data_IF_464724020772
#
_entry.id   IF_464724020772
#
_cell.length_a   1.000
_cell.length_b   1.000
_cell.length_c   1.000
_cell.angle_alpha   90.00
_cell.angle_beta   90.00
_cell.angle_gamma   90.00
#
_symmetry.space_group_name_H-M   'P 1'
#
loop_
_entity.id
_entity.type
_entity.pdbx_description
1 polymer ?
#
# COMPACT_ATOMS: atom_id res chain seq x y z
N UNK A 1 -5.37 -0.89 9.29
CA UNK A 1 -6.86 -0.63 9.37
C UNK A 1 -7.46 0.13 10.37
N UNK A 2 -7.44 -0.18 11.74
CA UNK A 2 -8.20 0.95 12.69
C UNK A 2 -7.87 2.59 12.57
N UNK A 3 -6.42 2.83 12.33
CA UNK A 3 -6.03 3.32 12.31
C UNK A 3 -6.92 4.90 11.38
N UNK A 4 -7.12 4.44 10.03
CA UNK A 4 -7.62 5.53 9.12
C UNK A 4 -8.98 5.36 9.31
N UNK A 5 -9.64 4.22 9.47
CA UNK A 5 -11.14 3.98 9.92
C UNK A 5 -11.54 5.33 11.40
N UNK A 6 -11.21 5.13 12.23
CA UNK A 6 -10.64 6.26 13.18
C UNK A 6 -10.53 7.51 12.89
N UNK A 7 -10.11 7.74 11.63
CA UNK A 7 -9.66 9.21 11.13
C UNK A 7 -11.27 9.45 10.03
N UNK A 8 -12.14 8.43 10.12
CA UNK A 8 -13.51 8.62 9.55
C UNK A 8 -13.22 8.05 7.90
N UNK A 9 -12.00 7.75 7.39
CA UNK A 9 -11.55 6.91 6.15
C UNK A 9 -12.05 5.79 5.78
N UNK A 10 -13.15 5.95 4.38
CA UNK A 10 -14.20 4.12 3.96
C UNK A 10 -13.29 3.40 3.71
N UNK A 11 -13.64 2.12 3.42
CA UNK A 11 -13.14 0.84 2.96
C UNK A 11 -12.89 1.10 1.69
N UNK A 12 -13.86 1.72 1.17
CA UNK A 12 -13.38 1.97 -0.70
C UNK A 12 -12.54 3.19 -0.97
N UNK A 13 -12.12 3.92 -0.39
CA UNK A 13 -11.19 5.14 -0.14
C UNK A 13 -9.83 4.20 0.52
N UNK A 14 -9.49 3.40 0.92
CA UNK A 14 -8.45 3.20 1.37
C UNK A 14 -8.55 1.83 0.63
N UNK A 15 -8.99 0.89 -0.63
CA UNK A 15 -9.04 0.47 -1.09
C UNK A 15 -8.57 0.84 -3.14
N UNK A 16 -9.34 2.29 -2.93
CA UNK A 16 -8.65 3.39 -4.04
C UNK A 16 -7.51 3.89 -3.95
N UNK A 17 -7.13 4.30 -2.66
CA UNK A 17 -5.67 4.85 -2.84
C UNK A 17 -4.91 3.67 -2.55
N UNK A 18 -4.98 2.56 -3.00
CA UNK A 18 -3.66 1.26 -3.02
C UNK A 18 -3.42 1.04 -1.69
N UNK A 19 -3.83 1.83 0.06
CA UNK A 19 -3.32 1.92 0.99
C UNK A 19 -3.46 -0.10 1.92
N UNK A 20 -4.76 -0.56 1.27
CA UNK A 20 -5.42 -1.61 1.10
C UNK A 20 -5.57 -2.80 -0.03
N UNK A 21 -5.99 -3.68 0.77
CA UNK A 21 -6.28 -5.11 -0.38
C UNK A 21 -7.16 -5.99 0.00
N UNK A 22 -7.95 -6.65 -0.40
CA UNK A 22 -8.95 -7.49 0.27
C UNK A 22 -8.22 -8.79 -0.21
N UNK A 23 -8.51 -9.69 0.61
CA UNK A 23 -8.02 -10.83 0.86
C UNK A 23 -9.28 -11.77 0.26
N UNK A 24 -8.64 -12.95 0.14
CA UNK A 24 -9.72 -14.47 -0.49
C UNK A 24 -10.89 -14.10 0.36
N UNK A 25 -11.62 -13.53 1.78
CA UNK A 25 -12.52 -13.91 2.17
C UNK A 25 -12.86 -12.81 1.99
N UNK A 26 -13.01 -11.99 1.53
CA UNK A 26 -13.39 -10.36 1.19
C UNK A 26 -12.83 -9.44 1.94
N UNK A 27 -12.40 -9.90 3.39
CA UNK A 27 -12.03 -8.60 4.27
C UNK A 27 -10.46 -7.88 3.82
N UNK A 28 -10.73 -6.79 4.74
CA UNK A 28 -9.87 -5.35 3.98
C UNK A 28 -8.55 -5.71 4.82
N UNK A 29 -7.63 -5.68 4.49
CA UNK A 29 -6.32 -6.16 5.00
C UNK A 29 -4.73 -5.39 4.84
N UNK A 30 -4.01 -4.58 5.59
CA UNK A 30 -3.18 -3.68 5.39
C UNK A 30 -2.39 -4.41 4.17
N UNK A 31 -1.75 -3.07 3.05
CA UNK A 31 -1.24 -3.91 1.83
C UNK A 31 0.25 -3.98 2.08
N UNK A 32 0.65 -2.83 2.86
CA UNK A 32 2.30 -2.99 3.07
C UNK A 32 2.50 -3.92 4.54
N UNK A 33 1.96 -4.64 5.39
CA UNK A 33 2.25 -5.63 6.43
C UNK A 33 3.98 -5.79 5.98
N UNK A 34 4.72 -5.77 7.31
CA UNK A 34 6.20 -6.34 7.23
C UNK A 34 7.17 -5.40 6.58
N UNK A 35 7.05 -4.17 6.45
CA UNK A 35 7.58 -3.65 5.03
C UNK A 35 7.52 -2.21 5.18
N UNK A 36 9.25 -1.47 5.50
CA UNK A 36 9.10 0.05 5.59
C UNK A 36 8.59 0.88 4.47
N UNK A 37 7.52 1.79 4.56
CA UNK A 37 7.03 2.44 3.73
C UNK A 37 7.78 3.98 3.52
N UNK A 38 7.83 3.88 2.22
CA UNK A 38 8.16 5.57 1.93
C UNK A 38 7.02 5.55 0.70
N UNK A 39 6.50 7.41 1.00
CA UNK A 39 5.56 7.97 0.31
C UNK A 39 6.32 8.52 -1.34
N UNK A 40 5.67 8.35 -2.59
CA UNK A 40 5.90 8.66 -3.35
C UNK A 40 4.89 10.16 -3.57
N UNK A 41 6.29 11.56 -3.89
CA UNK A 41 5.43 12.64 -3.87
C UNK A 41 5.68 13.05 -5.09
N UNK A 42 5.09 14.29 -5.33
CA UNK A 42 5.24 15.04 -6.60
C UNK A 42 4.39 16.73 -6.34
N UNK A 43 4.95 17.46 -6.21
CA UNK A 43 4.58 18.99 -5.96
C UNK A 43 3.90 18.92 -4.43
N UNK A 44 4.52 18.09 -3.50
CA UNK A 44 4.28 18.19 -2.42
C UNK A 44 2.46 17.69 -1.70
N UNK A 45 2.29 17.10 -3.02
CA UNK A 45 1.27 15.74 -2.96
C UNK A 45 1.59 14.60 -3.17
N UNK A 46 1.02 13.40 -1.83
CA UNK A 46 1.56 12.30 -2.15
C UNK A 46 0.45 11.01 -3.29
N UNK A 47 1.28 10.87 -4.06
CA UNK A 47 0.24 10.07 -5.05
C UNK A 47 0.48 8.60 -4.82
N UNK A 48 1.44 8.35 -3.98
CA UNK A 48 1.46 6.75 -3.60
C UNK A 48 1.94 6.34 -2.55
N UNK A 49 2.51 5.20 -2.60
CA UNK A 49 3.49 4.25 -1.46
C UNK A 49 4.49 3.49 -1.79
N UNK A 50 5.82 3.48 -1.70
CA UNK A 50 6.48 1.96 -2.55
C UNK A 50 6.84 1.53 -0.82
N UNK A 51 6.49 0.29 -0.26
CA UNK A 51 7.01 -0.76 0.84
C UNK A 51 8.15 -2.14 0.08
N UNK A 52 9.45 -1.24 0.80
CA UNK A 52 10.47 -1.94 1.22
C UNK A 52 10.30 -3.34 2.35
N UNK A 53 10.58 -4.21 1.67
CA UNK A 53 10.69 -5.80 2.88
C UNK A 53 12.17 -5.64 3.56
N UNK A 54 11.81 -5.80 4.57
CA UNK A 54 13.06 -6.17 5.71
C UNK A 54 13.94 -6.88 4.90
N UNK A 55 15.59 -6.52 4.97
CA UNK A 55 16.04 -7.51 4.79
C UNK A 55 16.70 -8.88 5.01
N UNK A 56 16.41 -8.56 6.30
CA UNK A 56 16.70 -9.72 6.99
C UNK A 56 15.42 -10.85 7.49
N UNK A 57 14.41 -10.68 6.75
CA UNK A 57 12.89 -11.25 6.06
C UNK A 57 13.32 -12.89 6.00
N UNK A 58 13.23 -14.39 6.97
CA UNK A 58 13.14 -15.22 6.49
C UNK A 58 12.57 -15.97 5.44
N UNK A 59 13.46 -17.03 4.59
CA UNK A 59 13.10 -17.87 3.74
C UNK A 59 11.09 -17.92 3.74
N UNK A 60 10.51 -18.12 4.53
CA UNK A 60 9.20 -18.25 4.79
C UNK A 60 8.43 -17.26 4.74
N UNK A 61 9.30 -15.82 5.55
CA UNK A 61 8.38 -14.52 5.27
C UNK A 61 9.09 -13.78 3.66
N UNK A 62 9.85 -14.25 3.06
CA UNK A 62 9.53 -14.11 1.64
C UNK A 62 8.82 -14.22 0.42
N UNK A 63 7.25 -13.53 1.46
CA UNK A 63 5.87 -13.62 0.16
C UNK A 63 6.04 -12.30 -0.59
N UNK A 64 5.98 -12.28 -1.56
CA UNK A 64 6.26 -10.86 -2.63
C UNK A 64 7.20 -10.45 -2.46
N UNK A 65 7.39 -9.82 -3.89
CA UNK A 65 8.38 -8.94 -4.20
C UNK A 65 9.19 -7.91 -3.57
N UNK A 66 10.76 -7.73 -3.87
CA UNK A 66 12.00 -6.61 -3.01
C UNK A 66 10.99 -5.75 -2.55
N UNK A 67 10.58 -4.83 -3.61
CA UNK A 67 9.65 -3.84 -3.63
C UNK A 67 8.43 -3.74 -4.10
N UNK A 68 7.42 -3.57 -3.15
CA UNK A 68 6.02 -3.00 -3.36
C UNK A 68 5.45 -2.08 -3.61
N UNK A 69 4.86 -1.52 -5.04
CA UNK A 69 4.33 -0.31 -4.90
C UNK A 69 2.25 -0.30 -4.68
N UNK A 70 2.15 0.68 -4.71
CA UNK A 70 1.13 1.22 -4.64
C UNK A 70 0.54 0.99 -6.17
N UNK A 71 -1.05 -0.09 -6.09
CA UNK A 71 -1.14 -0.03 -7.38
C UNK A 71 -1.74 1.10 -8.23
N UNK A 72 -2.28 1.27 -9.29
CA UNK A 72 -2.26 1.99 -10.55
C UNK A 72 -3.61 3.14 -9.23
N UNK A 73 -3.28 4.05 -9.36
CA UNK A 73 -4.83 4.90 -8.47
C UNK A 73 -5.02 5.53 -9.63
N UNK A 74 -6.14 6.54 -9.37
CA UNK A 74 -6.97 7.42 -9.84
C UNK A 74 -5.86 9.17 -9.99
N UNK A 75 -4.69 8.84 -8.96
CA UNK A 75 -3.49 10.12 -8.64
C UNK A 75 -2.50 9.38 -9.25
N UNK A 76 -2.29 7.95 -9.46
CA UNK A 76 -0.89 7.38 -9.70
C UNK A 76 -1.16 6.59 -10.86
N UNK A 77 -0.48 6.81 -12.01
CA UNK A 77 -0.35 5.69 -13.18
C UNK A 77 0.95 5.85 -13.65
N UNK A 78 1.40 4.30 -13.43
CA UNK A 78 2.76 4.46 -14.07
C UNK A 78 3.29 4.70 -14.85
N UNK A 79 2.44 4.94 -16.05
CA UNK A 79 3.18 5.19 -17.58
C UNK A 79 2.63 6.42 -18.29
N UNK A 80 2.27 7.66 -17.38
CA UNK A 80 2.15 8.87 -17.72
C UNK A 80 3.22 9.63 -17.15
N UNK A 81 4.72 9.41 -17.04
CA UNK A 81 5.41 10.03 -16.41
C UNK A 81 6.70 10.04 -17.79
#
# INVERSE_FOLDING_TARGET
MDHLRNHGVTDLEMDTAGVATRDRTGSLIDRFRDRAVFPIEHNGEILGFVGRRHPDATEDDRKGPKYLNTPDTPLFHKGDC
#
